data_IF_954811982533
#
_entry.id   IF_954811982533
#
_cell.length_a   1.000
_cell.length_b   1.000
_cell.length_c   1.000
_cell.angle_alpha   90.00
_cell.angle_beta   90.00
_cell.angle_gamma   90.00
#
_symmetry.space_group_name_H-M   'P 1'
#
loop_
_entity.id
_entity.type
_entity.pdbx_description
1 polymer ?
#
# COMPACT_ATOMS: atom_id res chain seq x y z
N UNK A 1 -3.59 22.18 -20.92
CA UNK A 1 -3.78 22.13 -19.64
C UNK A 1 -3.51 22.84 -18.71
N UNK A 2 -3.85 23.38 -17.97
CA UNK A 2 -2.84 24.17 -16.86
C UNK A 2 -2.35 23.37 -15.93
N UNK A 3 -1.06 24.08 -15.90
CA UNK A 3 0.06 23.28 -15.08
C UNK A 3 -0.22 22.56 -13.49
N UNK A 4 -1.11 23.34 -12.93
CA UNK A 4 -1.50 22.29 -11.83
C UNK A 4 -2.97 21.14 -12.33
N UNK A 5 -3.19 21.06 -13.17
CA UNK A 5 -4.02 19.62 -13.51
C UNK A 5 -3.24 18.14 -13.08
N UNK A 6 -1.96 18.72 -13.98
CA UNK A 6 -1.15 17.16 -14.03
C UNK A 6 -0.49 16.83 -12.96
N UNK A 7 0.37 18.55 -12.09
CA UNK A 7 0.61 17.86 -10.66
C UNK A 7 -0.66 16.89 -9.86
N UNK A 8 -1.83 17.42 -9.74
CA UNK A 8 -2.89 17.19 -9.06
C UNK A 8 -2.98 15.35 -9.89
N UNK A 9 -3.20 15.03 -10.79
CA UNK A 9 -3.29 13.86 -11.22
C UNK A 9 -1.85 13.04 -11.30
N UNK A 10 -0.86 13.20 -10.96
CA UNK A 10 0.66 12.92 -10.63
C UNK A 10 0.53 12.70 -9.17
N UNK A 11 0.01 12.89 -8.50
CA UNK A 11 -0.28 12.54 -6.82
C UNK A 11 -1.34 11.67 -6.89
N UNK A 12 -2.26 11.77 -7.35
CA UNK A 12 -2.73 10.57 -7.75
C UNK A 12 -2.72 8.88 -8.57
N UNK A 13 -2.07 9.69 -9.44
CA UNK A 13 -1.69 8.15 -9.67
C UNK A 13 0.05 7.18 -8.53
N UNK A 14 0.74 8.47 -8.48
CA UNK A 14 1.94 8.01 -7.57
C UNK A 14 0.86 7.62 -6.02
N UNK A 15 0.28 8.48 -5.83
CA UNK A 15 -0.37 7.60 -4.21
C UNK A 15 -0.56 6.18 -4.51
N UNK A 16 -1.54 6.16 -5.93
CA UNK A 16 -2.63 4.74 -6.40
C UNK A 16 -1.45 3.43 -6.40
N UNK A 17 0.18 4.23 -7.45
CA UNK A 17 0.84 3.10 -7.11
C UNK A 17 1.63 2.93 -5.77
N UNK A 18 1.99 4.01 -4.75
CA UNK A 18 2.30 3.26 -3.31
C UNK A 18 1.58 3.00 -2.81
N UNK A 19 -0.39 2.58 -2.47
CA UNK A 19 -0.99 1.82 -2.34
C UNK A 19 -1.11 0.43 -2.71
N UNK A 20 -1.29 0.59 -4.37
CA UNK A 20 -1.15 -1.02 -4.49
C UNK A 20 -0.09 -1.65 -4.88
N UNK A 21 1.20 -0.97 -3.99
CA UNK A 21 2.37 -1.55 -4.07
C UNK A 21 2.13 -2.38 -2.55
N UNK A 22 1.67 -1.47 -1.57
CA UNK A 22 1.60 -1.99 -0.05
C UNK A 22 0.67 -2.69 -0.03
N UNK A 23 -0.54 -2.48 -0.74
CA UNK A 23 -1.50 -3.72 -0.42
C UNK A 23 -1.01 -5.52 -1.29
N UNK A 24 -0.37 -4.89 -2.61
CA UNK A 24 -0.13 -6.48 -3.38
C UNK A 24 1.19 -6.85 -2.22
N UNK A 25 2.41 -6.31 -1.80
CA UNK A 25 3.21 -7.02 -0.75
C UNK A 25 2.55 -7.19 0.05
N UNK A 26 1.74 -7.30 0.70
CA UNK A 26 0.47 -7.35 1.95
C UNK A 26 0.07 -9.29 1.66
N UNK A 27 -0.69 -8.75 0.35
CA UNK A 27 -1.39 -10.00 -0.38
C UNK A 27 -0.70 -11.10 0.05
N UNK A 28 0.89 -11.30 -0.42
CA UNK A 28 1.83 -11.84 -1.04
C UNK A 28 2.07 -12.65 0.33
N UNK A 29 2.90 -11.80 1.13
CA UNK A 29 2.48 -12.39 2.70
C UNK A 29 2.13 -12.74 3.08
N UNK A 30 0.55 -12.32 3.13
CA UNK A 30 -0.68 -12.93 3.84
C UNK A 30 -0.82 -14.64 2.79
N UNK A 31 -0.38 -14.63 1.25
CA UNK A 31 -0.40 -15.84 0.48
C UNK A 31 0.94 -16.89 0.93
N UNK A 32 1.32 -16.57 1.24
CA UNK A 32 2.41 -17.45 1.69
C UNK A 32 2.41 -17.84 2.87
N UNK A 33 1.77 -16.62 4.16
CA UNK A 33 0.97 -17.65 5.37
C UNK A 33 0.63 -18.62 5.39
N UNK A 34 -0.58 -18.46 4.47
CA UNK A 34 -1.35 -18.95 4.02
C UNK A 34 -1.40 -20.66 3.08
N UNK A 35 -0.74 -20.73 2.38
CA UNK A 35 0.16 -21.89 1.77
C UNK A 35 0.93 -22.56 2.50
N UNK A 36 1.32 -21.57 3.67
CA UNK A 36 2.74 -22.72 4.53
C UNK A 36 1.81 -23.67 5.45
N UNK A 37 0.48 -22.83 6.09
CA UNK A 37 -0.52 -23.43 7.09
C UNK A 37 -0.88 -24.54 6.55
N UNK A 38 -1.43 -24.60 4.78
CA UNK A 38 -2.03 -25.67 4.44
C UNK A 38 -1.12 -26.90 3.92
N UNK A 39 0.03 -26.30 3.49
CA UNK A 39 1.30 -27.82 3.28
C UNK A 39 1.84 -28.58 4.62
N UNK A 40 1.58 -27.33 5.86
CA UNK A 40 1.91 -28.19 7.06
C UNK A 40 1.55 -27.56 8.48
N UNK A 41 0.09 -28.71 8.33
CA UNK A 41 -0.76 -27.93 9.55
C UNK A 41 0.14 -28.65 11.13
N UNK A 42 0.40 -29.19 11.16
CA UNK A 42 1.16 -29.77 12.28
C UNK A 42 2.67 -29.67 12.76
N UNK A 43 3.39 -29.49 12.13
CA UNK A 43 4.44 -29.10 11.87
C UNK A 43 4.85 -27.53 12.93
N UNK A 44 5.06 -27.98 13.88
CA UNK A 44 5.53 -26.59 14.83
C UNK A 44 7.08 -26.60 14.41
N UNK A 45 7.43 -25.53 13.56
CA UNK A 45 8.20 -24.77 12.53
C UNK A 45 8.08 -23.93 14.02
N UNK A 46 8.88 -23.71 14.81
CA UNK A 46 8.66 -22.63 15.72
C UNK A 46 9.91 -21.64 14.95
N UNK A 47 8.96 -20.87 14.33
CA UNK A 47 8.53 -19.31 14.85
C UNK A 47 10.15 -18.60 14.67
N UNK A 48 10.49 -19.05 13.12
CA UNK A 48 11.61 -18.57 12.78
C UNK A 48 11.56 -17.03 11.88
N UNK A 49 10.66 -17.15 11.15
CA UNK A 49 9.72 -16.13 10.10
C UNK A 49 8.80 -15.45 10.18
N UNK A 50 7.88 -15.51 11.51
CA UNK A 50 7.06 -14.50 12.18
C UNK A 50 7.74 -13.10 12.31
N UNK A 51 8.76 -12.92 12.73
CA UNK A 51 9.17 -11.84 13.08
C UNK A 51 9.81 -10.81 11.74
N UNK A 52 10.23 -11.81 10.89
CA UNK A 52 10.95 -10.75 9.26
C UNK A 52 9.27 -11.08 8.30
N UNK A 53 7.93 -11.77 8.68
CA UNK A 53 7.05 -11.21 8.23
C UNK A 53 6.26 -10.60 8.60
N UNK A 54 6.54 -10.26 10.14
CA UNK A 54 5.83 -8.96 11.01
C UNK A 54 6.27 -7.89 10.21
N UNK A 55 7.60 -7.80 10.07
CA UNK A 55 8.65 -6.72 9.80
C UNK A 55 8.13 -6.05 8.07
N UNK A 56 8.10 -7.41 6.98
CA UNK A 56 7.85 -6.56 5.63
C UNK A 56 6.64 -6.30 5.96
N UNK A 57 5.28 -6.64 6.65
CA UNK A 57 4.23 -6.43 6.77
C UNK A 57 3.97 -4.96 7.15
N UNK A 58 5.11 -4.73 8.19
CA UNK A 58 4.97 -2.69 8.76
C UNK A 58 5.56 -2.30 7.58
N UNK A 59 6.62 -2.58 6.85
CA UNK A 59 6.99 -1.65 5.71
C UNK A 59 6.28 -2.19 4.70
N UNK A 60 4.95 -2.82 4.48
CA UNK A 60 3.86 -2.69 3.30
C UNK A 60 2.60 -1.95 3.47
N UNK A 61 2.89 -2.23 5.23
CA UNK A 61 1.59 -1.00 5.75
C UNK A 61 2.18 0.36 5.55
N UNK A 62 3.70 0.41 5.89
CA UNK A 62 4.26 1.78 6.08
C UNK A 62 3.87 2.29 4.45
N UNK A 63 4.24 1.54 3.41
CA UNK A 63 4.26 2.22 1.94
C UNK A 63 3.53 2.77 1.56
N UNK A 64 2.31 1.54 1.76
CA UNK A 64 0.84 1.54 1.60
C UNK A 64 0.44 2.98 2.05
N UNK A 65 0.30 3.19 3.41
CA UNK A 65 0.08 4.44 3.92
C UNK A 65 0.53 5.68 3.73
N UNK A 66 1.75 6.08 3.16
CA UNK A 66 2.47 6.94 2.70
C UNK A 66 1.28 7.01 1.29
N UNK A 67 1.33 5.98 -0.13
CA UNK A 67 0.67 6.28 -1.18
C UNK A 67 -0.96 6.76 -0.88
N UNK A 68 -1.32 6.62 0.53
CA UNK A 68 -2.91 6.71 0.65
C UNK A 68 -2.66 8.64 1.13
N UNK A 69 -2.04 8.90 1.92
CA UNK A 69 -1.39 10.28 2.20
C UNK A 69 -1.50 11.16 0.87
N UNK A 70 -0.62 10.79 -0.09
CA UNK A 70 -0.57 11.10 -1.57
C UNK A 70 -1.20 11.14 -2.49
N UNK A 71 -1.96 10.03 -2.46
CA UNK A 71 -3.05 10.04 -3.28
C UNK A 71 -4.13 11.13 -2.54
N UNK A 72 -4.49 10.88 -1.30
CA UNK A 72 -5.42 12.21 -0.83
C UNK A 72 -5.13 13.68 -1.18
N UNK A 73 -3.77 13.86 -1.01
CA UNK A 73 -2.92 15.31 -1.41
C UNK A 73 -3.66 15.61 -2.71
N UNK A 74 -3.85 14.46 -3.86
CA UNK A 74 -3.96 14.72 -5.01
C UNK A 74 -5.88 15.17 -5.43
N UNK A 75 -6.34 14.18 -4.37
CA UNK A 75 -8.15 14.53 -4.12
C UNK A 75 -8.05 15.48 -3.63
N UNK A 76 -7.72 16.17 -3.09
CA UNK A 76 -7.64 17.70 -2.11
C UNK A 76 -7.20 18.73 -3.24
N UNK A 77 -6.33 19.14 -3.85
CA UNK A 77 -5.90 19.80 -5.03
C UNK A 77 -7.10 19.52 -6.45
N UNK A 78 -7.78 18.70 -6.35
CA UNK A 78 -8.76 18.29 -7.28
C UNK A 78 -10.05 19.24 -6.88
N UNK A 79 -10.56 18.75 -5.98
CA UNK A 79 -11.75 19.38 -4.85
C UNK A 79 -11.41 21.01 -5.03
N UNK A 80 -10.74 21.70 -4.41
CA UNK A 80 -9.78 22.77 -4.23
C UNK A 80 -10.06 23.36 -5.86
N UNK A 81 -10.00 23.37 -6.68
CA UNK A 81 -10.06 23.33 -7.70
C UNK A 81 -11.84 23.76 -8.10
N UNK A 82 -12.42 23.17 -7.92
CA UNK A 82 -14.17 22.37 -8.46
C UNK A 82 -14.76 23.42 -7.81
N UNK A 83 -14.49 24.22 -6.55
CA UNK A 83 -15.35 25.05 -5.69
C UNK A 83 -14.06 26.80 -5.98
N UNK A 84 -13.88 27.15 -6.43
CA UNK A 84 -13.14 28.07 -6.60
C UNK A 84 -14.12 28.87 -7.74
N UNK A 85 -14.46 29.98 -7.92
CA UNK A 85 -15.55 30.20 -8.87
C UNK A 85 -14.75 31.38 -10.11
#
# INVERSE_FOLDING_TARGET
MKMGNKQAVFYLVLGLAGIGYGLGTALLELGGLYADTMAAPLEDRAGGDGKDVSRRMLWAVGTGGIGVVVFLTGMVMMARKRGRP
#
